data_IF_143185379087
#
_entry.id   IF_143185379087
#
_cell.length_a   1.000
_cell.length_b   1.000
_cell.length_c   1.000
_cell.angle_alpha   90.00
_cell.angle_beta   90.00
_cell.angle_gamma   90.00
#
_symmetry.space_group_name_H-M   'P 1'
#
loop_
_entity.id
_entity.type
_entity.pdbx_description
1 polymer ?
#
# COMPACT_ATOMS: atom_id res chain seq x y z
N UNK A 1 -1.94 41.75 -25.98
CA UNK A 1 -1.98 40.47 -26.74
C UNK A 1 -0.63 39.30 -26.07
N UNK A 2 -0.98 39.18 -25.04
CA UNK A 2 0.06 38.47 -24.03
C UNK A 2 -1.13 38.00 -22.49
N UNK A 3 -2.06 37.09 -23.22
CA UNK A 3 -2.89 36.55 -22.33
C UNK A 3 -2.80 35.13 -22.19
N UNK A 4 -1.78 34.63 -22.84
CA UNK A 4 -2.09 32.89 -23.15
C UNK A 4 -1.74 31.97 -23.09
N UNK A 5 -0.67 31.99 -21.51
CA UNK A 5 0.49 31.58 -21.28
C UNK A 5 0.53 30.81 -19.87
N UNK A 6 -0.51 31.18 -19.68
CA UNK A 6 -0.69 31.15 -18.10
C UNK A 6 -1.48 29.96 -17.22
N UNK A 7 -2.13 28.76 -18.38
CA UNK A 7 -2.60 27.89 -18.42
C UNK A 7 -2.34 26.24 -18.32
N UNK A 8 -0.47 26.30 -17.96
CA UNK A 8 -0.06 25.03 -18.50
C UNK A 8 0.44 24.94 -16.65
N UNK A 9 0.59 25.33 -16.02
CA UNK A 9 0.97 25.23 -14.65
C UNK A 9 -0.45 24.18 -14.32
N UNK A 10 -1.04 22.70 -14.88
CA UNK A 10 -1.16 21.88 -14.16
C UNK A 10 -0.31 21.64 -13.60
N UNK A 11 0.42 21.38 -12.62
CA UNK A 11 0.71 20.45 -11.75
C UNK A 11 0.31 19.17 -12.03
N UNK A 12 1.10 18.13 -12.56
CA UNK A 12 0.84 17.16 -12.54
C UNK A 12 0.33 16.84 -11.47
N UNK A 13 -1.14 16.00 -10.46
CA UNK A 13 -1.32 15.42 -9.83
C UNK A 13 -0.61 14.59 -9.61
N UNK A 14 0.27 14.66 -9.09
CA UNK A 14 1.60 13.66 -8.15
C UNK A 14 0.35 13.44 -6.49
N UNK A 15 0.09 12.09 -6.92
CA UNK A 15 -0.94 11.45 -5.98
C UNK A 15 -0.01 11.85 -4.82
N UNK A 16 -0.83 12.11 -3.41
CA UNK A 16 0.06 12.04 -2.35
C UNK A 16 0.89 10.83 -1.86
N UNK A 17 1.77 10.66 -1.78
CA UNK A 17 2.43 8.81 -1.23
C UNK A 17 1.17 8.63 0.00
N UNK A 18 1.30 7.52 -0.47
CA UNK A 18 0.68 6.78 0.21
C UNK A 18 1.31 6.57 1.78
N UNK A 19 1.47 7.28 2.73
CA UNK A 19 1.91 7.71 4.44
C UNK A 19 0.97 6.74 5.24
N UNK A 20 -0.61 7.02 5.08
CA UNK A 20 -0.99 6.37 6.37
C UNK A 20 -2.29 5.39 5.80
N UNK A 21 -2.70 4.77 6.98
CA UNK A 21 -4.15 3.87 6.73
C UNK A 21 -4.96 4.85 5.58
N UNK A 22 -5.89 5.59 6.39
CA UNK A 22 -6.39 6.56 5.63
C UNK A 22 -6.16 7.04 4.04
N UNK A 23 -4.68 7.09 3.76
CA UNK A 23 -4.19 7.30 2.57
C UNK A 23 -4.60 6.29 1.44
N UNK A 24 -4.21 5.03 2.06
CA UNK A 24 -4.85 3.62 1.35
C UNK A 24 -6.01 3.48 1.04
N UNK A 25 -7.02 3.85 1.59
CA UNK A 25 -8.35 3.53 2.00
C UNK A 25 -8.69 4.92 0.73
N UNK A 26 -8.24 5.94 0.95
CA UNK A 26 -8.71 7.11 -0.45
C UNK A 26 -7.88 6.66 -1.54
N UNK A 27 -6.98 6.10 -1.40
CA UNK A 27 -6.17 5.62 -2.69
C UNK A 27 -6.99 4.77 -3.89
N UNK A 28 -8.06 3.63 -2.98
CA UNK A 28 -9.08 2.96 -3.56
C UNK A 28 -8.23 2.03 -4.17
N UNK A 29 -6.63 1.47 -3.68
CA UNK A 29 -5.80 0.22 -4.12
C UNK A 29 -6.17 -0.82 -3.69
N UNK A 30 -6.06 -1.86 -4.42
CA UNK A 30 -5.85 -3.52 -3.26
C UNK A 30 -4.62 -3.76 -2.94
N UNK A 31 -4.95 -4.49 -1.57
CA UNK A 31 -3.55 -4.78 -0.26
C UNK A 31 -3.94 -6.50 -0.42
N UNK A 32 -2.93 -6.84 -0.30
CA UNK A 32 -2.91 -8.37 0.18
C UNK A 32 -1.81 -8.98 0.77
N UNK A 33 -1.96 -9.73 1.11
CA UNK A 33 -0.66 -11.05 1.79
C UNK A 33 -0.50 -12.36 1.15
N UNK A 34 0.31 -12.89 1.28
CA UNK A 34 -0.25 -14.67 1.09
C UNK A 34 -0.73 -15.16 1.49
N UNK A 35 -1.20 -15.09 3.03
CA UNK A 35 -2.29 -15.79 3.98
C UNK A 35 -3.20 -14.77 4.64
N UNK A 36 -4.43 -15.36 4.91
CA UNK A 36 -5.31 -14.52 5.44
C UNK A 36 -5.03 -14.40 7.19
N UNK A 37 -3.90 -14.91 7.31
CA UNK A 37 -3.33 -14.41 8.95
C UNK A 37 -3.19 -13.20 9.05
N UNK A 38 -3.00 -12.80 7.95
CA UNK A 38 -2.37 -11.13 8.13
C UNK A 38 -3.48 -9.95 8.38
N UNK A 39 -4.70 -10.67 8.26
CA UNK A 39 -5.86 -9.37 8.10
C UNK A 39 -6.79 -10.28 9.54
N UNK A 40 -6.05 -11.44 10.08
CA UNK A 40 -6.57 -12.26 11.38
C UNK A 40 -6.76 -10.80 12.66
N UNK A 41 -5.43 -10.58 12.93
CA UNK A 41 -5.02 -9.47 13.71
C UNK A 41 -5.89 -8.16 13.38
N UNK A 42 -6.16 -7.47 12.54
CA UNK A 42 -6.71 -6.68 12.37
C UNK A 42 -8.36 -6.17 11.83
N UNK A 43 -9.27 -7.71 12.18
CA UNK A 43 -10.02 -8.13 12.28
C UNK A 43 -10.73 -7.48 14.06
N UNK A 44 -10.09 -7.64 14.69
CA UNK A 44 -10.17 -7.30 15.91
C UNK A 44 -10.26 -5.74 16.24
N UNK A 45 -9.64 -4.94 15.46
CA UNK A 45 -9.97 -3.60 15.19
C UNK A 45 -11.41 -3.42 14.12
N UNK A 46 -12.27 -2.00 15.73
CA UNK A 46 -13.88 -2.31 15.25
C UNK A 46 -13.20 -0.96 14.49
N UNK A 47 -12.75 -0.42 14.34
CA UNK A 47 -12.43 1.04 13.64
C UNK A 47 -13.07 1.06 12.09
N UNK A 48 -13.75 2.41 11.55
CA UNK A 48 -14.84 2.14 9.66
C UNK A 48 -13.56 2.23 9.18
N UNK A 49 -12.18 2.96 9.33
CA UNK A 49 -11.44 3.04 8.35
C UNK A 49 -10.61 1.48 7.82
N UNK A 50 -10.74 0.64 9.61
CA UNK A 50 -10.02 -0.76 8.94
C UNK A 50 -10.76 -1.69 8.72
N UNK A 51 -12.14 -1.40 8.25
CA UNK A 51 -13.25 -2.21 7.83
C UNK A 51 -13.03 -1.89 6.71
N UNK A 52 -13.15 -0.82 5.86
CA UNK A 52 -12.76 -0.43 4.20
C UNK A 52 -11.97 -1.06 3.97
N UNK A 53 -10.41 -1.31 4.65
CA UNK A 53 -9.29 -2.03 4.03
C UNK A 53 -9.40 -3.70 4.17
N UNK A 54 -9.94 -3.92 4.80
CA UNK A 54 -10.02 -5.19 5.09
C UNK A 54 -11.15 -5.76 3.74
N UNK A 55 -11.64 -4.99 3.74
CA UNK A 55 -13.01 -5.58 2.82
C UNK A 55 -12.10 -5.51 0.72
N UNK A 56 -11.20 -4.85 0.97
CA UNK A 56 -10.51 -4.69 -0.07
C UNK A 56 -9.01 -5.59 0.01
N UNK A 57 -8.69 -6.21 1.36
CA UNK A 57 -7.87 -7.36 1.02
C UNK A 57 -7.98 -8.62 0.29
N UNK A 58 -7.10 -9.14 -0.40
CA UNK A 58 -6.74 -9.89 -1.21
C UNK A 58 -5.74 -11.04 -0.92
N UNK A 59 -6.04 -12.35 -0.23
CA UNK A 59 -4.71 -13.38 -0.27
C UNK A 59 -4.53 -13.92 -1.44
N UNK A 60 -3.24 -13.52 -2.09
CA UNK A 60 -2.81 -13.95 -3.66
C UNK A 60 -1.79 -15.33 -3.47
N UNK A 61 -1.77 -15.80 -3.99
CA UNK A 61 0.04 -16.88 -4.26
C UNK A 61 1.53 -16.08 -4.25
N UNK A 62 2.31 -16.22 -3.70
CA UNK A 62 3.62 -15.98 -4.20
C UNK A 62 3.61 -14.91 -5.28
N UNK A 63 3.39 -16.40 -6.56
CA UNK A 63 3.36 -15.85 -7.78
C UNK A 63 2.39 -14.41 -8.40
N UNK A 64 1.66 -13.99 -7.73
CA UNK A 64 0.74 -13.11 -7.83
C UNK A 64 1.11 -12.09 -7.29
N UNK A 65 1.58 -12.41 -6.22
CA UNK A 65 2.15 -11.19 -5.17
C UNK A 65 3.21 -10.50 -6.08
N UNK A 66 4.15 -11.50 -6.53
CA UNK A 66 5.57 -11.25 -7.11
C UNK A 66 5.09 -10.05 -8.44
N UNK A 67 4.00 -10.90 -9.32
CA UNK A 67 3.69 -10.20 -10.60
C UNK A 67 3.14 -8.89 -9.91
N UNK A 68 2.09 -8.39 -9.44
CA UNK A 68 1.76 -7.34 -8.71
C UNK A 68 2.87 -6.68 -8.28
N UNK A 69 3.90 -6.81 -7.64
CA UNK A 69 5.17 -5.95 -6.84
C UNK A 69 5.92 -5.20 -8.17
N UNK A 70 5.86 -5.91 -9.34
CA UNK A 70 6.38 -5.15 -10.48
C UNK A 70 5.14 -4.25 -10.83
N UNK A 71 4.06 -3.35 -10.53
CA UNK A 71 3.24 -2.75 -10.59
C UNK A 71 3.14 -1.80 -9.47
N UNK A 72 2.36 -0.54 -9.92
CA UNK A 72 2.28 0.44 -9.07
C UNK A 72 0.80 0.52 -8.57
N UNK A 73 0.28 -0.43 -8.54
CA UNK A 73 -1.67 -0.85 -8.59
C UNK A 73 -1.79 -1.87 -7.14
N UNK A 74 -1.06 -2.44 -6.60
CA UNK A 74 -1.13 -3.32 -5.60
C UNK A 74 -0.36 -2.79 -3.92
N UNK A 75 -0.53 -2.81 -2.88
CA UNK A 75 -0.20 -2.53 -1.70
C UNK A 75 -0.06 -3.90 -0.68
N UNK A 76 1.10 -3.62 -0.53
CA UNK A 76 1.79 -4.98 0.61
C UNK A 76 1.93 -5.06 2.20
N UNK A 77 1.08 -6.04 2.92
CA UNK A 77 1.19 -6.31 4.02
C UNK A 77 2.82 -6.65 4.46
N UNK A 78 3.42 -6.05 5.13
CA UNK A 78 4.83 -6.31 5.95
C UNK A 78 4.54 -6.45 7.42
N UNK A 79 5.19 -7.19 8.13
CA UNK A 79 5.43 -7.38 9.70
C UNK A 79 6.50 -7.20 9.84
N UNK A 80 6.49 -5.74 11.02
CA UNK A 80 7.56 -5.07 11.69
C UNK A 80 8.10 -5.79 12.80
N UNK A 81 9.40 -6.85 12.71
CA UNK A 81 9.46 -7.58 13.82
C UNK A 81 10.18 -6.91 14.92
N UNK A 82 10.76 -7.45 16.17
CA UNK A 82 11.36 -6.95 17.38
C UNK A 82 12.59 -6.33 16.83
N UNK A 83 13.38 -5.30 17.54
CA UNK A 83 14.62 -4.64 17.12
C UNK A 83 14.52 -3.99 15.71
N UNK A 84 13.30 -3.97 14.87
CA UNK A 84 13.19 -3.22 13.89
C UNK A 84 13.25 -3.66 12.70
N UNK A 85 13.48 -4.37 12.64
CA UNK A 85 13.74 -5.46 11.00
C UNK A 85 12.33 -5.70 10.50
N UNK A 86 12.07 -5.92 9.14
CA UNK A 86 10.83 -6.10 8.61
C UNK A 86 10.81 -8.00 8.18
N UNK A 87 9.90 -8.49 8.23
CA UNK A 87 9.52 -9.76 7.30
C UNK A 87 9.05 -9.20 5.90
N UNK A 88 9.63 -9.45 5.07
CA UNK A 88 9.67 -9.44 3.78
C UNK A 88 9.56 -10.58 3.37
N UNK A 89 8.48 -11.50 2.44
CA UNK A 89 8.42 -12.21 1.79
C UNK A 89 9.26 -12.40 0.58
N UNK A 90 9.41 -13.70 0.10
CA UNK A 90 10.70 -13.73 -0.96
C UNK A 90 10.36 -13.07 -2.22
N UNK A 91 8.72 -12.94 -2.26
CA UNK A 91 8.02 -12.18 -3.48
C UNK A 91 8.25 -10.41 -3.97
N UNK A 92 8.78 -10.44 -2.55
CA UNK A 92 9.76 -9.02 -2.41
C UNK A 92 11.07 -9.15 -3.16
N UNK A 93 10.77 -8.40 -4.50
CA UNK A 93 12.90 -8.41 -4.91
C UNK A 93 12.96 -6.59 -4.59
N UNK A 94 14.49 -6.63 -5.10
CA UNK A 94 15.21 -5.50 -4.89
C UNK A 94 14.32 -4.77 -5.94
N UNK A 95 13.96 -5.04 -7.15
CA UNK A 95 13.36 -4.66 -8.34
C UNK A 95 12.27 -4.03 -7.86
N UNK A 96 11.04 -4.59 -7.27
CA UNK A 96 9.88 -4.29 -6.90
C UNK A 96 10.27 -3.57 -5.92
N UNK A 97 10.97 -3.74 -5.22
CA UNK A 97 11.35 -2.27 -3.77
C UNK A 97 11.70 -1.03 -4.63
N UNK A 98 11.75 -0.67 -5.83
CA UNK A 98 12.55 0.58 -6.44
C UNK A 98 11.04 1.48 -6.69
N UNK A 99 9.92 0.34 -6.73
CA UNK A 99 8.62 0.85 -6.94
C UNK A 99 7.51 1.08 -5.74
N UNK A 100 7.82 0.21 -4.62
CA UNK A 100 7.25 0.16 -3.34
C UNK A 100 7.95 1.17 -2.50
N UNK A 101 6.57 2.22 -1.78
CA UNK A 101 7.10 3.00 -0.78
C UNK A 101 6.81 2.38 0.70
N UNK A 102 7.56 2.25 2.10
CA UNK A 102 7.02 2.21 3.15
C UNK A 102 5.68 3.33 3.76
N UNK A 103 4.70 2.76 4.11
CA UNK A 103 4.04 3.46 5.30
C UNK A 103 5.01 4.14 6.12
N UNK A 104 4.31 5.71 6.51
CA UNK A 104 5.03 6.38 7.82
C UNK A 104 4.45 5.51 9.49
N UNK A 105 3.07 5.41 8.76
CA UNK A 105 2.19 5.11 10.21
C UNK A 105 2.31 3.55 9.98
N UNK A 106 2.45 2.68 11.15
CA UNK A 106 1.92 1.41 11.21
C UNK A 106 0.35 1.21 10.98
N UNK A 107 -0.05 0.17 10.85
CA UNK A 107 -1.55 -0.05 10.80
C UNK A 107 -1.56 -0.51 11.89
N UNK A 108 -1.21 -1.38 13.06
CA UNK A 108 -1.43 -2.21 14.02
C UNK A 108 0.15 -2.14 14.76
N UNK A 109 0.06 -1.88 16.31
CA UNK A 109 1.19 -2.11 16.96
C UNK A 109 0.28 -3.49 18.27
#
# INVERSE_FOLDING_TARGET
>A
YCSGLASILTVPSYQPPIDTVEDLVDSGWQWGATHDAWVFSLREATEPPMSTLLARFRALSKEQLHYNSLYNDFAFSIERLPAGHFAIGDYITEESMKHLRLMKKDIYY
#
